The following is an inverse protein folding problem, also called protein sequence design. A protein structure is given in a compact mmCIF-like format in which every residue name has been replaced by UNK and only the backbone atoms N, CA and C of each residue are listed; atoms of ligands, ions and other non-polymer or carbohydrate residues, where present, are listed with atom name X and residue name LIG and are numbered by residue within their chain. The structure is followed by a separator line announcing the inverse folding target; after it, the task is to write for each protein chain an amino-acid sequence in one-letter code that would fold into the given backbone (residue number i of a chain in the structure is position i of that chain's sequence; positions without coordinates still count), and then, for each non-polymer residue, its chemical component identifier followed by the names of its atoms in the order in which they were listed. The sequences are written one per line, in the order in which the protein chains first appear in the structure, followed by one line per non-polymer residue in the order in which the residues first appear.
data_IF_798757958181
#
_entry.id   IF_798757958181
#
_cell.length_a   1.000
_cell.length_b   1.000
_cell.length_c   1.000
_cell.angle_alpha   90.00
_cell.angle_beta   90.00
_cell.angle_gamma   90.00
#
_symmetry.space_group_name_H-M   'P 1'
#
loop_
_entity.id
_entity.type
_entity.pdbx_description
1 polymer ?
#
# COMPACT_ATOMS: atom_id res chain seq x y z
N UNK A 1 35.81 -7.25 -21.16
CA UNK A 1 35.80 -6.53 -20.10
C UNK A 1 34.53 -6.86 -18.89
N UNK A 2 34.93 -7.37 -17.78
CA UNK A 2 33.84 -7.75 -16.52
C UNK A 2 32.54 -6.81 -16.52
N UNK A 3 31.49 -7.75 -16.82
CA UNK A 3 30.25 -7.61 -16.63
C UNK A 3 29.77 -7.03 -14.99
N UNK A 4 29.84 -5.89 -14.30
CA UNK A 4 29.98 -5.44 -13.14
C UNK A 4 27.91 -5.91 -13.11
N UNK A 5 27.26 -6.74 -12.54
CA UNK A 5 25.98 -6.96 -12.33
C UNK A 5 25.85 -5.61 -10.82
N UNK A 6 24.46 -4.78 -11.34
CA UNK A 6 23.84 -3.87 -10.42
C UNK A 6 23.60 -4.34 -8.93
N UNK A 7 24.40 -3.81 -7.70
CA UNK A 7 24.09 -3.93 -6.18
C UNK A 7 22.61 -3.37 -5.85
N UNK A 8 22.34 -3.51 -4.49
CA UNK A 8 21.02 -3.20 -4.24
C UNK A 8 21.24 -1.79 -4.27
N UNK A 9 20.49 -0.88 -3.98
CA UNK A 9 20.30 0.60 -4.65
C UNK A 9 21.29 1.05 -5.32
N UNK A 10 22.07 0.64 -6.42
CA UNK A 10 22.03 1.30 -7.58
C UNK A 10 21.08 2.08 -8.76
N UNK A 11 19.75 1.81 -7.48
CA UNK A 11 18.48 2.56 -8.50
C UNK A 11 18.06 3.62 -7.70
N UNK A 12 18.95 4.25 -6.23
CA UNK A 12 18.88 5.30 -6.08
C UNK A 12 18.99 6.41 -6.55
N UNK A 13 17.73 6.32 -8.04
CA UNK A 13 17.63 7.95 -8.78
C UNK A 13 15.99 7.81 -9.01
N UNK A 14 15.39 9.29 -8.87
CA UNK A 14 14.30 9.82 -9.43
C UNK A 14 14.09 8.99 -10.62
N UNK A 15 12.47 8.76 -11.08
CA UNK A 15 11.68 8.25 -11.56
C UNK A 15 11.39 8.61 -12.63
N UNK A 16 10.97 8.43 -13.64
CA UNK A 16 10.66 9.03 -14.81
C UNK A 16 9.14 8.89 -14.58
N UNK A 17 8.01 10.28 -15.11
CA UNK A 17 6.79 10.16 -15.48
C UNK A 17 6.32 9.46 -16.41
N UNK A 18 5.47 8.47 -15.92
CA UNK A 18 4.99 7.54 -17.45
C UNK A 18 4.01 8.31 -18.21
N UNK A 19 3.04 9.14 -17.47
CA UNK A 19 1.97 9.79 -17.67
C UNK A 19 1.66 10.64 -16.70
N UNK A 20 1.07 12.00 -16.93
CA UNK A 20 0.32 12.88 -15.97
C UNK A 20 -1.28 12.36 -15.64
N UNK A 21 -1.70 11.43 -14.38
CA UNK A 21 -2.51 11.01 -14.14
C UNK A 21 -3.68 12.19 -13.94
N UNK A 22 -3.25 13.28 -13.75
CA UNK A 22 -3.37 14.69 -13.40
C UNK A 22 -4.07 15.77 -14.73
N UNK A 23 -3.82 15.25 -15.88
CA UNK A 23 -3.83 15.95 -16.89
C UNK A 23 -5.39 15.14 -17.38
N UNK A 24 -6.43 16.22 -17.41
CA UNK A 24 -7.78 15.55 -18.00
C UNK A 24 -7.93 15.31 -19.30
N UNK A 25 -6.60 15.53 -20.05
CA UNK A 25 -6.53 15.28 -21.29
C UNK A 25 -5.95 13.96 -21.57
N UNK A 26 -5.01 13.19 -20.73
CA UNK A 26 -4.76 12.21 -20.72
C UNK A 26 -4.87 10.96 -21.61
N UNK A 27 -4.89 10.52 -21.76
CA UNK A 27 -5.36 9.02 -22.58
C UNK A 27 -5.22 8.00 -21.72
N UNK A 28 -4.65 8.12 -20.85
CA UNK A 28 -4.31 7.02 -19.35
C UNK A 28 -2.79 6.23 -20.11
N UNK A 29 -2.73 5.74 -19.41
CA UNK A 29 -1.35 4.25 -19.46
C UNK A 29 -1.31 3.82 -20.67
N UNK A 30 -0.09 3.28 -20.19
CA UNK A 30 0.03 2.21 -21.68
C UNK A 30 -0.76 1.21 -21.58
N UNK A 31 -1.53 0.18 -22.25
CA UNK A 31 -1.63 -0.87 -22.28
C UNK A 31 -1.50 -2.18 -21.52
N UNK A 32 -0.18 -1.95 -21.73
CA UNK A 32 0.84 -2.96 -21.23
C UNK A 32 1.08 -2.50 -19.51
N UNK A 33 1.35 -1.48 -19.21
CA UNK A 33 1.62 -1.22 -18.12
C UNK A 33 0.66 -1.34 -17.04
N UNK A 34 1.93 -2.31 -15.53
CA UNK A 34 1.50 -2.80 -14.53
C UNK A 34 0.85 -1.72 -13.80
N UNK A 35 -0.91 -2.18 -13.41
CA UNK A 35 -1.43 -1.69 -12.12
C UNK A 35 -1.10 -2.28 -10.83
N UNK A 36 -0.44 -1.17 -10.02
CA UNK A 36 -0.33 -1.74 -8.72
C UNK A 36 -1.16 -0.66 -7.64
N UNK A 37 -2.26 -1.36 -7.23
CA UNK A 37 -3.34 -0.79 -5.89
C UNK A 37 -2.92 -1.03 -4.99
N UNK A 38 -2.44 0.15 -4.27
CA UNK A 38 -2.40 0.16 -2.81
C UNK A 38 -3.50 0.39 -2.21
N UNK A 39 -4.39 -0.41 -1.21
CA UNK A 39 -5.29 -0.50 -0.37
C UNK A 39 -4.98 -0.11 1.21
N UNK A 40 -5.22 0.36 1.95
CA UNK A 40 -5.03 0.90 3.35
C UNK A 40 -6.07 -0.29 3.78
N UNK A 41 -5.87 -0.65 5.38
CA UNK A 41 -6.86 -1.05 5.92
C UNK A 41 -8.01 -0.50 5.96
N UNK A 42 -9.47 -0.62 6.04
CA UNK A 42 -10.72 0.16 6.13
C UNK A 42 -11.18 0.67 6.57
N UNK A 43 -10.68 0.69 8.18
CA UNK A 43 -10.25 1.71 9.17
C UNK A 43 -9.89 2.88 8.82
N UNK A 44 -8.91 3.14 7.85
CA UNK A 44 -8.38 4.37 7.07
C UNK A 44 -10.01 4.86 6.87
N UNK A 45 -10.60 4.12 5.81
CA UNK A 45 -12.04 4.92 4.66
C UNK A 45 -13.04 5.19 6.26
N UNK A 46 -12.96 4.32 6.74
CA UNK A 46 -14.35 4.54 7.73
C UNK A 46 -13.93 6.01 8.14
N UNK A 47 -12.88 6.05 8.62
CA UNK A 47 -12.82 7.36 9.19
C UNK A 47 -12.48 8.84 8.58
N UNK A 48 -12.18 8.24 7.11
CA UNK A 48 -12.26 9.49 6.09
C UNK A 48 -14.12 9.89 5.96
N UNK A 49 -14.90 8.72 5.75
CA UNK A 49 -15.91 8.50 5.85
C UNK A 49 -16.82 9.79 7.14
N UNK A 50 -16.69 9.62 8.65
CA UNK A 50 -16.56 9.95 9.71
C UNK A 50 -16.36 11.29 9.96
N UNK A 51 -15.43 12.10 8.76
CA UNK A 51 -15.08 12.89 8.85
C UNK A 51 -15.83 14.05 8.02
N UNK A 52 -16.08 13.42 6.70
CA UNK A 52 -16.99 13.74 5.79
C UNK A 52 -18.48 13.67 6.78
N UNK A 53 -18.88 13.03 7.28
CA UNK A 53 -20.54 13.33 8.04
C UNK A 53 -20.37 14.24 9.54
N UNK A 54 -18.91 14.79 9.40
CA UNK A 54 -18.93 14.69 11.21
C UNK A 54 -18.35 16.70 10.64
N UNK A 55 -17.17 16.26 10.98
CA UNK A 55 -15.97 17.81 11.30
C UNK A 55 -16.09 18.44 9.75
N UNK A 56 -16.84 17.84 8.69
CA UNK A 56 -16.92 18.47 7.21
C UNK A 56 -15.25 18.20 6.22
N UNK A 57 -15.31 18.66 5.09
CA UNK A 57 -14.75 17.77 4.32
C UNK A 57 -13.03 18.56 3.92
N UNK A 58 -12.77 19.24 5.16
CA UNK A 58 -11.71 20.01 5.29
C UNK A 58 -10.54 18.89 5.90
N UNK A 59 -10.72 18.64 6.64
CA UNK A 59 -9.81 17.45 7.25
C UNK A 59 -9.66 16.76 6.37
N UNK A 60 -10.50 15.88 5.49
CA UNK A 60 -10.12 15.27 4.58
C UNK A 60 -9.44 15.18 3.19
N UNK A 61 -9.62 16.96 3.02
CA UNK A 61 -8.49 17.51 1.85
C UNK A 61 -7.47 17.81 2.37
N UNK A 62 -7.06 17.90 3.61
CA UNK A 62 -5.69 18.42 4.23
C UNK A 62 -5.24 17.13 4.52
N UNK A 63 -5.81 15.92 4.40
CA UNK A 63 -5.09 14.62 5.13
C UNK A 63 -4.29 14.07 3.79
N UNK A 64 -5.62 14.14 2.54
CA UNK A 64 -5.47 13.32 1.10
C UNK A 64 -4.09 14.44 -0.14
N UNK A 65 -4.46 15.80 0.74
CA UNK A 65 -3.28 16.39 -0.67
C UNK A 65 -2.01 16.56 0.35
N UNK A 66 -1.89 16.48 1.74
CA UNK A 66 -0.51 16.62 2.26
C UNK A 66 0.37 15.26 2.68
N UNK A 67 -0.66 14.44 4.02
CA UNK A 67 -0.40 13.30 4.28
C UNK A 67 -0.46 12.40 3.48
N UNK A 68 -1.14 11.80 2.70
CA UNK A 68 -1.62 10.71 1.70
C UNK A 68 -0.34 10.88 0.53
N UNK A 69 -0.34 11.76 0.03
CA UNK A 69 0.97 12.40 -0.78
C UNK A 69 2.28 11.92 -0.27
N UNK A 70 2.67 11.90 1.26
CA UNK A 70 3.76 11.50 1.68
C UNK A 70 3.72 10.27 1.31
N UNK A 71 2.53 9.36 1.38
CA UNK A 71 2.45 8.08 1.40
C UNK A 71 2.71 7.60 0.34
N UNK A 72 2.20 8.16 -1.01
CA UNK A 72 2.46 7.91 -2.00
C UNK A 72 3.99 8.33 -2.86
N UNK A 73 4.14 9.14 -1.98
CA UNK A 73 5.77 9.80 -2.65
C UNK A 73 6.71 8.51 -1.81
N UNK A 74 6.87 7.99 -0.63
CA UNK A 74 7.65 6.71 0.11
C UNK A 74 7.48 5.94 -0.30
N UNK A 75 6.40 5.17 -0.57
CA UNK A 75 5.92 4.01 -1.68
C UNK A 75 6.83 3.99 -2.89
N UNK A 76 6.82 5.12 -3.82
CA UNK A 76 7.06 5.17 -5.41
C UNK A 76 8.73 5.43 -4.99
N UNK A 77 9.17 5.93 -3.68
CA UNK A 77 10.75 5.55 -3.58
C UNK A 77 10.98 4.67 -2.94
N UNK A 78 10.63 4.06 -2.23
CA UNK A 78 10.91 2.70 -2.08
C UNK A 78 10.74 1.82 -3.29
N UNK A 79 9.69 1.74 -4.17
CA UNK A 79 9.98 0.71 -5.43
C UNK A 79 10.55 1.27 -6.10
N UNK A 80 11.09 2.09 -6.61
CA UNK A 80 12.40 2.62 -7.40
C UNK A 80 13.81 1.55 -6.91
N UNK A 81 13.86 2.06 -5.20
CA UNK A 81 15.01 1.79 -4.65
C UNK A 81 14.91 0.27 -4.60
N UNK A 82 13.79 -0.59 -4.61
CA UNK A 82 13.83 -1.89 -4.23
C UNK A 82 13.71 -2.69 -5.49
N UNK A 83 13.09 -2.42 -6.08
CA UNK A 83 12.65 -3.14 -7.62
C UNK A 83 12.62 -2.18 -9.32
N UNK A 84 13.44 -1.00 -8.70
CA UNK A 84 13.90 -0.54 -10.14
C UNK A 84 15.12 -1.02 -10.97
N UNK A 85 14.78 -2.45 -11.47
CA UNK A 85 15.51 -3.13 -12.31
C UNK A 85 15.30 -3.85 -13.41
N UNK A 86 15.65 -3.96 -14.76
CA UNK A 86 15.24 -4.49 -16.07
C UNK A 86 16.02 -5.94 -16.10
N UNK A 87 15.02 -6.48 -16.43
CA UNK A 87 15.62 -8.00 -17.30
C UNK A 87 16.57 -8.23 -18.76
N UNK A 88 17.33 -9.25 -18.45
CA UNK A 88 18.30 -8.83 -19.52
C UNK A 88 18.69 -10.91 -19.59
N UNK A 89 17.76 -11.94 -20.11
CA UNK A 89 18.44 -12.72 -20.10
C UNK A 89 17.78 -13.33 -18.59
N UNK A 90 19.22 -13.86 -17.69
CA UNK A 90 18.81 -14.18 -16.58
C UNK A 90 19.76 -13.39 -15.39
N UNK A 91 19.68 -11.54 -16.17
CA UNK A 91 20.47 -11.19 -15.19
C UNK A 91 19.39 -9.84 -15.09
N UNK A 92 19.31 -9.14 -13.92
CA UNK A 92 18.60 -7.95 -13.83
C UNK A 92 19.79 -6.93 -13.55
N UNK A 93 19.15 -5.39 -13.99
CA UNK A 93 19.96 -4.18 -14.46
C UNK A 93 19.58 -2.89 -13.93
N UNK A 94 20.24 -2.41 -13.03
CA UNK A 94 19.69 -1.25 -12.33
C UNK A 94 18.75 -0.44 -13.88
N UNK A 95 17.80 0.48 -13.43
CA UNK A 95 17.03 0.92 -14.42
C UNK A 95 16.39 1.99 -13.57
N UNK A 96 15.63 3.67 -14.23
CA UNK A 96 15.09 4.05 -14.15
C UNK A 96 13.53 3.92 -14.33
N UNK A 97 12.81 3.63 -13.52
CA UNK A 97 11.76 3.39 -13.52
C UNK A 97 10.29 4.74 -14.56
N UNK A 98 9.41 3.90 -15.13
CA UNK A 98 8.47 5.10 -15.59
C UNK A 98 7.53 4.72 -15.13
N UNK A 99 6.99 5.59 -14.15
CA UNK A 99 5.75 5.53 -13.28
C UNK A 99 5.01 7.17 -13.52
N UNK A 100 3.79 6.26 -12.93
CA UNK A 100 2.57 7.65 -12.39
C UNK A 100 1.71 6.99 -11.42
N UNK A 101 1.01 8.07 -10.20
CA UNK A 101 0.20 7.50 -9.58
C UNK A 101 -0.80 8.48 -9.25
N UNK A 102 -2.42 7.96 -9.30
CA UNK A 102 -3.59 8.76 -8.67
C UNK A 102 -4.29 8.48 -7.39
N UNK A 103 -4.47 8.83 -6.64
CA UNK A 103 -5.20 8.21 -5.29
C UNK A 103 -6.55 9.09 -5.69
N UNK A 104 -7.72 7.93 -5.17
CA UNK A 104 -8.68 7.74 -5.18
C UNK A 104 -9.73 7.53 -3.76
N UNK A 105 -10.65 8.47 -3.80
CA UNK A 105 -11.05 7.80 -2.25
C UNK A 105 -12.41 7.23 -2.46
N UNK A 106 -12.87 6.82 -4.10
CA UNK A 106 -13.80 6.26 -3.86
C UNK A 106 -13.76 5.06 -4.50
N UNK A 107 -14.52 3.42 -4.76
CA UNK A 107 -14.34 2.28 -5.63
C UNK A 107 -15.12 2.64 -6.67
N UNK A 108 -14.44 2.78 -8.34
CA UNK A 108 -14.40 3.13 -8.93
C UNK A 108 -15.43 4.35 -9.25
N UNK A 109 -16.46 4.37 -10.51
CA UNK A 109 -17.08 5.42 -10.27
C UNK A 109 -18.72 5.57 -9.15
N UNK A 110 -18.40 4.25 -8.26
CA UNK A 110 -18.84 4.34 -7.26
C UNK A 110 -19.20 5.19 -6.14
N UNK A 111 -19.76 6.20 -5.73
CA UNK A 111 -19.21 7.42 -4.79
C UNK A 111 -20.01 7.02 -3.23
N UNK A 112 -20.65 5.99 -3.49
CA UNK A 112 -21.74 5.62 -2.44
C UNK A 112 -20.73 5.01 -1.21
N UNK A 113 -19.55 4.42 -1.44
CA UNK A 113 -19.05 4.06 -0.06
C UNK A 113 -17.28 4.43 -0.35
N UNK A 114 -16.71 4.75 0.34
CA UNK A 114 -15.01 5.61 0.45
C UNK A 114 -14.65 4.27 0.95
N UNK A 115 -13.46 4.55 -0.15
CA UNK A 115 -12.23 3.24 -0.61
C UNK A 115 -11.25 3.76 -0.76
N UNK A 116 -10.44 4.84 0.11
CA UNK A 116 -9.68 5.37 -0.50
C UNK A 116 -8.02 4.16 -0.92
N UNK A 117 -7.98 4.39 -1.75
CA UNK A 117 -6.60 3.57 -2.74
C UNK A 117 -5.74 4.40 -3.36
N UNK A 118 -4.46 4.11 -3.54
CA UNK A 118 -3.98 4.48 -4.90
C UNK A 118 -3.44 3.47 -6.25
N UNK A 119 -3.86 4.04 -7.12
CA UNK A 119 -2.89 3.77 -8.26
C UNK A 119 -1.43 3.82 -8.39
N UNK A 120 -0.50 2.86 -8.85
CA UNK A 120 0.94 3.10 -9.09
C UNK A 120 1.06 2.60 -10.13
N UNK A 121 1.18 2.83 -11.45
CA UNK A 121 1.53 2.66 -12.94
C UNK A 121 2.66 2.32 -13.21
N UNK A 122 3.35 1.58 -13.71
CA UNK A 122 4.85 1.06 -14.31
C UNK A 122 4.42 0.54 -15.52
N UNK A 123 5.17 1.05 -16.39
CA UNK A 123 5.49 0.90 -17.65
C UNK A 123 6.50 -0.18 -17.73
N UNK A 124 5.98 -1.18 -18.71
CA UNK A 124 6.25 -2.90 -19.00
C UNK A 124 7.47 -2.68 -19.43
N UNK A 125 8.47 -1.16 -19.92
CA UNK A 125 9.92 -1.25 -20.32
C UNK A 125 10.81 0.10 -19.08
N UNK A 126 11.75 -0.32 -18.89
CA UNK A 126 12.51 1.00 -18.80
C UNK A 126 13.99 1.31 -19.14
N UNK A 127 14.82 2.46 -19.19
CA UNK A 127 15.88 2.76 -19.27
C UNK A 127 17.10 1.96 -18.16
N UNK A 128 17.50 1.04 -18.96
CA UNK A 128 18.66 0.74 -18.12
C UNK A 128 20.06 1.88 -17.66
N UNK A 129 20.37 1.77 -16.53
CA UNK A 129 21.60 2.90 -16.37
C UNK A 129 22.74 3.03 -16.67
N UNK A 130 22.66 1.51 -16.69
CA UNK A 130 24.70 1.33 -17.77
C UNK A 130 24.62 1.78 -18.90
N UNK A 131 23.81 1.88 -19.65
CA UNK A 131 24.21 1.36 -21.30
C UNK A 131 22.77 2.28 -21.32
N UNK A 132 21.79 2.88 -21.28
CA UNK A 132 20.72 3.42 -21.83
C UNK A 132 20.36 2.72 -22.61
N UNK A 133 19.95 1.63 -23.17
CA UNK A 133 19.27 0.79 -23.61
C UNK A 133 17.84 0.31 -22.67
N UNK A 134 16.51 0.63 -23.67
CA UNK A 134 14.97 0.09 -23.16
C UNK A 134 15.11 -0.99 -23.13
N UNK A 135 14.73 -2.02 -21.84
CA UNK A 135 14.73 -3.70 -21.68
C UNK A 135 13.22 -3.35 -20.65
N UNK A 136 12.92 -4.24 -20.70
CA UNK A 136 11.50 -5.26 -19.88
C UNK A 136 12.03 -5.06 -18.48
N UNK A 137 11.02 -4.41 -17.73
CA UNK A 137 10.60 -4.39 -16.45
C UNK A 137 10.91 -6.06 -15.78
N UNK A 138 11.99 -6.14 -14.89
CA UNK A 138 12.08 -7.40 -13.82
C UNK A 138 10.60 -7.21 -13.16
N UNK A 139 9.90 -7.58 -13.66
CA UNK A 139 8.51 -8.21 -12.93
C UNK A 139 8.30 -8.89 -11.70
N UNK A 140 9.19 -9.97 -12.28
CA UNK A 140 9.56 -11.11 -10.68
C UNK A 140 10.15 -10.38 -9.61
N UNK A 141 11.29 -10.15 -9.86
CA UNK A 141 11.86 -8.98 -8.89
C UNK A 141 11.00 -7.69 -8.36
N UNK A 142 10.29 -7.53 -9.29
CA UNK A 142 9.14 -5.98 -8.90
C UNK A 142 7.84 -6.63 -7.79
N UNK A 143 7.12 -7.85 -7.91
CA UNK A 143 6.56 -8.62 -7.02
C UNK A 143 6.80 -9.06 -5.96
N UNK A 144 8.28 -9.72 -5.86
CA UNK A 144 8.79 -10.08 -4.98
C UNK A 144 9.13 -8.99 -4.27
N UNK A 145 9.24 -7.55 -4.43
CA UNK A 145 9.89 -6.32 -3.99
C UNK A 145 8.66 -5.76 -3.16
N UNK A 146 7.49 -5.98 -4.19
CA UNK A 146 6.09 -4.94 -3.42
C UNK A 146 5.65 -6.12 -2.42
N UNK A 147 5.79 -7.53 -1.90
CA UNK A 147 5.16 -7.89 -1.27
C UNK A 147 6.35 -7.65 -0.18
N UNK A 148 7.74 -7.95 -0.46
CA UNK A 148 8.49 -8.08 0.93
C UNK A 148 8.79 -6.61 1.50
N UNK A 149 9.05 -5.80 1.23
CA UNK A 149 9.22 -4.83 1.68
C UNK A 149 8.28 -3.39 1.36
N UNK A 150 7.83 -2.90 -0.05
CA UNK A 150 7.11 -1.82 -0.27
C UNK A 150 6.22 -1.72 0.24
N UNK A 151 5.18 -3.08 0.40
CA UNK A 151 4.02 -3.39 1.23
C UNK A 151 4.18 -2.84 2.68
N UNK A 152 4.92 -3.61 3.35
CA UNK A 152 5.43 -2.96 4.95
C UNK A 152 5.95 -1.21 4.81
N UNK A 153 6.34 -0.60 4.10
CA UNK A 153 6.81 0.80 3.92
C UNK A 153 5.42 1.54 4.15
N UNK A 154 5.01 1.01 2.93
CA UNK A 154 3.59 1.96 2.65
C UNK A 154 2.75 1.79 4.07
N UNK A 155 2.51 0.75 4.76
CA UNK A 155 1.81 0.79 6.03
C UNK A 155 2.41 1.68 6.98
N UNK A 156 3.88 1.61 7.29
CA UNK A 156 4.31 2.18 8.27
C UNK A 156 4.32 3.97 8.27
N UNK A 157 4.41 4.07 6.75
CA UNK A 157 4.33 5.27 6.45
C UNK A 157 2.98 5.77 7.15
N UNK A 158 1.78 5.35 6.41
CA UNK A 158 0.46 5.25 6.34
C UNK A 158 -0.29 5.37 8.21
N UNK A 159 0.42 4.27 8.89
CA UNK A 159 0.82 4.16 10.44
C UNK A 159 0.86 6.07 10.88
N UNK A 160 2.09 6.25 10.62
CA UNK A 160 2.82 7.20 10.95
C UNK A 160 2.22 8.79 10.55
N UNK A 161 1.87 9.22 9.12
CA UNK A 161 1.14 10.30 8.93
C UNK A 161 -0.33 10.08 9.66
N UNK A 162 -1.29 8.78 9.95
CA UNK A 162 -2.37 9.20 10.36
C UNK A 162 -2.57 9.70 11.47
N UNK A 163 -1.65 8.95 12.24
CA UNK A 163 -1.37 8.87 13.79
C UNK A 163 -0.88 10.56 13.85
N UNK A 164 0.15 11.82 13.53
CA UNK A 164 0.74 12.48 13.28
C UNK A 164 -0.09 13.40 12.74
N UNK A 165 -1.05 13.54 12.19
CA UNK A 165 -1.86 14.49 11.50
C UNK A 165 -3.77 14.09 11.89
N UNK A 166 -3.87 13.17 12.09
CA UNK A 166 -5.52 12.60 12.35
C UNK A 166 -5.65 12.35 13.94
N UNK A 167 -4.54 12.12 15.11
CA UNK A 167 -4.29 12.19 15.77
C UNK A 167 -4.77 10.51 16.62
N UNK A 168 -5.04 9.55 15.34
CA UNK A 168 -5.23 8.43 15.26
C UNK A 168 -4.22 7.11 16.23
N UNK A 169 -4.87 6.04 16.73
CA UNK A 169 -4.15 5.22 17.72
C UNK A 169 -4.33 3.60 16.44
N UNK A 170 -2.83 2.84 16.32
CA UNK A 170 -3.31 1.70 15.98
C UNK A 170 -2.87 0.49 16.61
N UNK A 171 -3.82 -0.28 16.60
CA UNK A 171 -3.55 -1.81 17.22
C UNK A 171 -4.02 -2.75 16.96
N UNK A 172 -4.31 -3.91 16.84
CA UNK A 172 -4.46 -4.87 16.78
C UNK A 172 -5.82 -5.22 17.56
N UNK A 173 -6.85 -5.23 16.80
CA UNK A 173 -8.45 -5.13 17.50
C UNK A 173 -8.62 -6.39 18.07
N UNK A 174 -8.42 -7.60 17.28
CA UNK A 174 -8.45 -9.27 17.86
C UNK A 174 -6.91 -9.54 17.63
N UNK A 175 -6.84 -10.92 17.97
CA UNK A 175 -6.24 -11.77 18.17
C UNK A 175 -5.75 -12.08 17.05
N UNK A 176 -4.20 -11.70 16.20
CA UNK A 176 -3.69 -12.09 14.85
C UNK A 176 -3.91 -11.24 13.79
N UNK A 177 -5.26 -10.06 14.23
CA UNK A 177 -5.46 -9.29 13.06
C UNK A 177 -4.50 -8.24 12.93
N UNK A 178 -4.62 -7.63 11.31
CA UNK A 178 -3.74 -6.64 11.19
C UNK A 178 -3.57 -5.34 11.80
N UNK A 179 -2.86 -4.29 12.05
CA UNK A 179 -3.50 -3.27 12.79
C UNK A 179 -4.54 -2.79 12.02
N UNK A 180 -5.38 -1.89 12.99
CA UNK A 180 -6.21 -1.18 12.66
C UNK A 180 -6.59 0.26 13.57
N UNK A 181 -7.44 1.09 12.97
CA UNK A 181 -7.39 2.34 13.52
C UNK A 181 -8.40 1.85 15.14
N UNK A 182 -7.96 2.29 15.69
CA UNK A 182 -8.63 1.80 17.75
C UNK A 182 -9.10 2.83 17.93
N UNK A 183 -8.32 3.80 18.28
CA UNK A 183 -8.91 5.38 18.78
C UNK A 183 -9.14 6.53 17.34
N UNK A 184 -9.82 6.90 17.48
CA UNK A 184 -11.40 6.43 17.33
C UNK A 184 -11.35 4.57 17.12
N UNK A 185 -12.12 4.46 17.85
CA UNK A 185 -12.90 2.87 17.50
C UNK A 185 -13.58 2.44 16.26
N UNK A 186 -12.72 2.69 15.08
CA UNK A 186 -13.09 2.31 13.54
C UNK A 186 -13.03 0.97 13.46
N UNK A 187 -12.57 0.22 13.93
CA UNK A 187 -12.53 -1.45 13.41
C UNK A 187 -13.63 -2.19 13.97
N UNK A 188 -14.95 -0.83 15.11
CA UNK A 188 -15.86 -1.57 15.61
C UNK A 188 -17.29 -1.66 14.49
N UNK A 189 -16.93 -0.76 13.52
CA UNK A 189 -17.32 -0.72 12.44
C UNK A 189 -17.70 -1.75 10.85
N UNK A 190 -16.14 -2.65 11.33
CA UNK A 190 -16.56 -3.55 10.39
C UNK A 190 -17.31 -4.71 10.25
N UNK A 191 -17.85 -5.14 9.07
CA UNK A 191 -18.48 -6.24 9.52
C UNK A 191 -17.52 -7.74 8.73
N UNK A 192 -16.47 -7.33 8.35
CA UNK A 192 -16.37 -8.42 7.69
C UNK A 192 -16.07 -9.20 6.56
N UNK A 193 -17.87 -8.20 5.75
CA UNK A 193 -18.20 -8.84 5.12
C UNK A 193 -17.77 -7.83 3.46
N UNK A 194 -16.77 -7.03 3.64
CA UNK A 194 -16.47 -5.59 3.19
C UNK A 194 -15.82 -6.07 1.72
N UNK A 195 -16.31 -6.09 0.70
CA UNK A 195 -15.70 -6.24 -0.66
C UNK A 195 -14.80 -4.46 -1.08
N UNK A 196 -13.18 -5.53 -1.12
CA UNK A 196 -12.75 -4.53 -1.26
C UNK A 196 -12.25 -4.59 -2.94
N UNK A 197 -13.39 -4.83 -3.71
CA UNK A 197 -13.07 -5.24 -5.44
C UNK A 197 -11.49 -4.90 -6.12
N UNK A 198 -11.33 -4.28 -6.84
CA UNK A 198 -10.52 -3.80 -7.56
C UNK A 198 -11.27 -2.77 -8.72
N UNK A 199 -9.88 -1.50 -8.04
CA UNK A 199 -10.83 0.25 -9.08
C UNK A 199 -10.44 -0.03 -10.27
N UNK A 200 -10.73 -0.15 -11.53
CA UNK A 200 -10.80 0.29 -12.24
C UNK A 200 -10.73 1.86 -13.56
N UNK A 201 -11.61 2.35 -12.60
CA UNK A 201 -11.61 3.96 -13.48
C UNK A 201 -9.72 4.31 -13.32
N UNK A 202 -9.74 5.43 -13.95
CA UNK A 202 -10.62 5.86 -15.38
C UNK A 202 -10.57 5.57 -16.26
N UNK A 203 -9.68 4.23 -16.64
CA UNK A 203 -9.02 4.33 -18.24
C UNK A 203 -9.49 2.50 -18.05
N UNK A 204 -10.54 1.79 -17.06
CA UNK A 204 -10.69 0.25 -17.81
C UNK A 204 -9.99 -0.73 -16.51
N UNK A 205 -10.46 -1.78 -16.92
CA UNK A 205 -9.86 -3.10 -16.40
C UNK A 205 -8.30 -3.14 -17.59
N UNK A 206 -7.21 -3.81 -16.79
CA UNK A 206 -5.54 -3.98 -16.55
C UNK A 206 -5.11 -5.17 -16.16
N UNK A 207 -3.95 -5.38 -15.80
CA UNK A 207 -3.13 -6.14 -15.70
C UNK A 207 -3.17 -5.66 -14.14
N UNK A 208 -3.69 -6.09 -13.20
CA UNK A 208 -3.28 -5.57 -11.50
C UNK A 208 -3.33 -5.92 -10.73
N UNK A 209 -1.88 -5.86 -9.77
CA UNK A 209 -1.75 -6.13 -8.79
C UNK A 209 -1.98 -5.38 -7.52
N UNK A 210 -3.20 -5.84 -7.09
CA UNK A 210 -3.81 -5.75 -5.84
C UNK A 210 -2.53 -5.66 -4.12
N UNK A 211 -2.41 -4.58 -3.87
CA UNK A 211 -1.67 -4.67 -1.97
C UNK A 211 -2.57 -4.44 -1.24
N UNK A 212 -2.79 -5.00 -0.29
CA UNK A 212 -2.29 -7.20 -0.27
C UNK A 212 -2.97 -7.62 -0.95
N UNK A 213 -2.09 -7.98 -1.29
CA UNK A 213 -2.85 -9.68 -2.18
C UNK A 213 -3.90 -9.96 -2.08
N UNK A 214 -4.85 -11.21 -2.68
CA UNK A 214 -6.09 -12.06 -2.22
C UNK A 214 -5.49 -12.66 -0.99
N UNK A 215 -4.04 -13.63 -1.85
CA UNK A 215 -3.45 -14.93 -1.15
C UNK A 215 -3.02 -14.39 0.55
N UNK A 216 -2.47 -12.87 0.45
CA UNK A 216 -1.99 -12.36 1.98
C UNK A 216 -3.11 -11.92 2.61
N UNK A 217 -4.47 -11.65 2.15
CA UNK A 217 -5.65 -11.62 3.15
C UNK A 217 -6.12 -12.65 3.52
N UNK A 218 -5.78 -13.57 2.65
CA UNK A 218 -6.44 -15.23 2.72
C UNK A 218 -5.91 -15.81 4.22
N UNK A 219 -4.27 -15.60 4.15
CA UNK A 219 -3.67 -15.82 4.67
C UNK A 219 -3.58 -15.31 6.25
N UNK A 220 -4.02 -14.04 6.70
CA UNK A 220 -4.15 -13.41 7.51
C UNK A 220 -5.58 -13.51 8.26
N UNK A 221 -7.03 -13.44 7.31
CA UNK A 221 -7.82 -14.27 8.09
C UNK A 221 -8.01 -15.95 8.23
N UNK A 222 -6.90 -16.25 8.50
CA UNK A 222 -6.20 -17.93 8.60
C UNK A 222 -5.55 -17.67 10.10
N UNK A 223 -4.30 -16.52 9.99
CA UNK A 223 -3.96 -16.45 11.41
C UNK A 223 -4.81 -15.84 12.33
N UNK A 224 -5.87 -15.08 12.02
CA UNK A 224 -7.15 -15.00 13.09
C UNK A 224 -7.73 -15.43 13.17
N UNK A 225 -8.10 -16.33 12.55
CA UNK A 225 -8.85 -17.74 13.24
C UNK A 225 -7.86 -18.69 14.04
N UNK A 226 -6.69 -18.80 13.91
CA UNK A 226 -5.88 -19.84 14.92
C UNK A 226 -5.82 -18.96 15.90
N UNK A 227 -5.50 -17.87 16.11
CA UNK A 227 -5.31 -16.77 16.89
C UNK A 227 -6.39 -17.10 18.05
N UNK A 228 -7.57 -16.48 17.23
CA UNK A 228 -8.80 -16.51 18.18
C UNK A 228 -9.53 -18.11 18.76
N UNK A 229 -8.92 -19.10 17.91
CA UNK A 229 -9.46 -20.75 18.44
C UNK A 229 -8.09 -20.86 19.71
N UNK A 230 -7.00 -20.31 19.68
CA UNK A 230 -6.00 -20.40 20.82
C UNK A 230 -6.04 -19.82 21.82
N UNK A 231 -6.25 -18.52 21.50
CA UNK A 231 -7.51 -17.76 22.89
C UNK A 231 -8.30 -18.64 23.87
N UNK A 232 -9.25 -19.08 22.79
CA UNK A 232 -10.24 -20.12 23.59
C UNK A 232 -10.38 -20.89 24.14
N UNK A 233 -8.63 -21.79 24.04
CA UNK A 233 -8.24 -23.03 24.36
C UNK A 233 -7.37 -22.13 25.83
N UNK A 234 -6.92 -21.28 25.77
CA UNK A 234 -6.26 -20.58 26.87
C UNK A 234 -4.87 -20.52 26.89
N UNK A 235 -4.62 -20.83 25.50
CA UNK A 235 -2.76 -20.92 25.22
C UNK A 235 -2.37 -19.72 25.49
N UNK A 236 -2.75 -18.43 25.62
CA UNK A 236 -2.22 -17.34 25.64
C UNK A 236 -3.55 -16.23 26.48
N UNK A 237 -2.97 -15.45 27.19
CA UNK A 237 -3.71 -13.85 27.27
C UNK A 237 -3.63 -13.32 26.11
N UNK A 238 -4.43 -12.03 25.67
CA UNK A 238 -4.72 -11.13 24.90
C UNK A 238 -5.32 -9.99 25.71
N UNK A 239 -5.10 -8.34 25.53
CA UNK A 239 -5.74 -7.41 25.96
C UNK A 239 -6.37 -6.98 24.90
N UNK A 240 -7.50 -6.39 24.96
CA UNK A 240 -8.60 -5.52 24.24
C UNK A 240 -7.49 -3.80 24.41
N UNK A 241 -8.01 -3.58 23.24
CA UNK A 241 -7.20 -2.08 22.54
C UNK A 241 -7.85 -1.08 23.32
N UNK A 242 -9.13 -1.19 23.98
CA UNK A 242 -10.06 -0.48 24.50
C UNK A 242 -9.59 -0.26 26.13
N UNK A 243 -8.35 -1.68 26.54
CA UNK A 243 -8.26 -1.84 28.00
C UNK A 243 -6.45 -1.22 27.99
N UNK A 244 -6.35 -1.07 29.08
CA UNK A 244 -4.85 -0.18 29.69
C UNK A 244 -4.22 -1.62 29.47
N UNK A 245 -2.87 -1.11 29.07
CA UNK A 245 -2.15 -2.68 29.03
C UNK A 245 -1.36 -2.79 30.35
N UNK A 246 -1.88 -4.03 30.53
CA UNK A 246 -0.82 -4.18 31.85
C UNK A 246 1.05 -3.76 32.17
N UNK A 247 1.33 -3.43 33.18
CA UNK A 247 3.30 -2.94 33.18
C UNK A 247 3.81 -3.90 32.91
N UNK A 248 3.46 -5.08 32.71
CA UNK A 248 4.14 -6.38 32.56
C UNK A 248 4.57 -6.98 31.16
N UNK A 249 3.39 -6.15 30.77
CA UNK A 249 3.28 -6.70 28.75
C UNK A 249 4.53 -5.75 28.27
N UNK A 250 5.94 -6.42 28.30
CA UNK A 250 6.83 -5.40 27.51
C UNK A 250 6.40 -5.37 26.01
N UNK A 251 6.69 -4.18 25.35
CA UNK A 251 7.20 -3.78 24.21
C UNK A 251 7.99 -4.97 23.32
N UNK A 252 6.84 -6.18 23.26
CA UNK A 252 7.13 -6.72 21.67
C UNK A 252 7.38 -5.49 21.10
N UNK A 253 8.77 -5.14 20.40
CA UNK A 253 8.64 -3.46 19.31
C UNK A 253 7.95 -4.31 18.04
N UNK A 254 6.93 -4.08 18.19
CA UNK A 254 5.92 -4.53 16.97
C UNK A 254 6.33 -5.06 15.69
N UNK A 255 6.92 -6.26 16.07
CA UNK A 255 7.69 -6.93 14.78
C UNK A 255 7.15 -6.55 13.30
N UNK A 256 7.37 -5.70 12.62
CA UNK A 256 7.25 -4.85 11.36
C UNK A 256 8.14 -5.63 10.74
#
# INVERSE_FOLDING_TARGET
MLVQMGRYGDTRVETRMLFDARDPACTGPPADAIDVQFRPPLTVSLLLERYLDGPGVVPVVEFLGASYREVVAATVNKLQFVAGYVADGSLSWPARLEVATAAHLYNNDDETDIRLHHHLWVGRTAVALHDRVRRPVDLDGMRLSLTNVVWSTYLRTLHTVTTRDLGVSWRSPRPGAGAEITDPPMHVGLTGQEDLGICTTPWGPRETWAQPTPAKLAFQAQQEREAAAALAQGRYSWVPPDQPRPPSYLDEPDSW
#
